data_IF_281076213005
#
_entry.id   IF_281076213005
#
_cell.length_a   1.000
_cell.length_b   1.000
_cell.length_c   1.000
_cell.angle_alpha   90.00
_cell.angle_beta   90.00
_cell.angle_gamma   90.00
#
_symmetry.space_group_name_H-M   'P 1'
#
loop_
_entity.id
_entity.type
_entity.pdbx_description
1 polymer ?
#
# COMPACT_ATOMS: atom_id res chain seq x y z
N UNK A 1 36.34 -6.37 -16.70
CA UNK A 1 37.32 -5.89 -17.78
C UNK A 1 38.43 -6.36 -16.99
N UNK A 2 39.18 -5.96 -16.31
CA UNK A 2 40.65 -6.33 -15.63
C UNK A 2 40.63 -8.10 -15.68
N UNK A 3 39.79 -8.85 -15.16
CA UNK A 3 40.05 -10.34 -14.95
C UNK A 3 39.67 -10.89 -16.72
N UNK A 4 39.20 -10.60 -17.72
CA UNK A 4 38.97 -11.15 -18.96
C UNK A 4 39.83 -10.56 -19.91
N UNK A 5 40.85 -9.25 -19.29
CA UNK A 5 42.36 -9.02 -20.10
C UNK A 5 43.36 -10.19 -19.17
N UNK A 6 43.39 -10.17 -18.03
CA UNK A 6 43.63 -11.88 -17.51
C UNK A 6 43.51 -12.97 -17.94
N UNK A 7 42.48 -13.07 -19.05
CA UNK A 7 42.34 -14.44 -19.35
C UNK A 7 41.62 -15.12 -18.90
N UNK A 8 39.89 -14.64 -17.63
CA UNK A 8 39.12 -14.74 -17.29
C UNK A 8 38.40 -14.72 -18.31
N UNK A 9 36.76 -15.24 -17.80
CA UNK A 9 35.36 -14.96 -18.47
C UNK A 9 34.28 -14.40 -17.83
N UNK A 10 34.81 -13.38 -17.52
CA UNK A 10 33.91 -12.25 -16.46
C UNK A 10 32.53 -12.08 -17.60
N UNK A 11 31.43 -12.60 -17.29
CA UNK A 11 29.98 -11.58 -17.66
C UNK A 11 29.48 -11.32 -17.16
N UNK A 12 28.80 -9.67 -17.32
CA UNK A 12 28.10 -8.93 -16.99
C UNK A 12 26.45 -9.91 -16.84
N UNK A 13 26.01 -9.45 -15.38
CA UNK A 13 24.87 -10.65 -15.06
C UNK A 13 23.77 -9.52 -15.50
N UNK A 14 23.79 -8.43 -15.79
CA UNK A 14 23.03 -6.78 -15.93
C UNK A 14 22.59 -6.32 -14.94
N UNK A 15 21.66 -5.57 -14.38
CA UNK A 15 21.08 -4.47 -12.93
C UNK A 15 19.83 -5.05 -13.33
N UNK A 16 19.42 -4.74 -12.03
CA UNK A 16 17.88 -4.23 -11.83
C UNK A 16 17.21 -3.07 -11.54
N UNK A 17 18.14 -1.98 -11.89
CA UNK A 17 17.84 -0.63 -11.99
C UNK A 17 17.50 -0.19 -10.92
N UNK A 18 18.08 -0.11 -9.91
CA UNK A 18 17.46 0.11 -8.31
C UNK A 18 18.52 1.44 -8.40
N UNK A 19 17.21 2.72 -8.35
CA UNK A 19 18.05 3.85 -7.36
C UNK A 19 17.45 4.53 -6.02
N UNK A 20 17.99 5.73 -5.84
CA UNK A 20 17.39 6.14 -4.50
C UNK A 20 17.63 7.36 -4.92
N UNK A 21 16.69 8.67 -4.17
CA UNK A 21 16.86 9.93 -4.70
C UNK A 21 16.20 10.70 -3.51
N UNK A 22 16.73 12.07 -2.98
CA UNK A 22 16.22 12.93 -1.77
C UNK A 22 16.00 13.93 -2.79
N UNK A 23 14.14 13.89 -2.22
CA UNK A 23 13.40 15.00 -2.97
C UNK A 23 12.86 16.22 -2.03
N UNK A 24 14.00 17.42 -1.62
CA UNK A 24 13.24 18.37 -0.91
C UNK A 24 13.83 17.42 0.84
N UNK A 25 12.68 17.26 1.64
CA UNK A 25 12.46 16.35 2.88
C UNK A 25 11.72 14.37 2.63
N UNK A 26 11.83 14.69 0.74
CA UNK A 26 11.52 12.97 1.28
C UNK A 26 12.41 12.28 0.39
N UNK A 27 13.20 11.10 1.34
CA UNK A 27 13.61 10.21 -0.11
C UNK A 27 12.51 9.46 -0.28
N UNK A 28 13.11 9.05 -1.65
CA UNK A 28 12.54 7.65 -2.46
C UNK A 28 13.15 7.10 -3.40
N UNK A 29 13.15 5.89 -3.15
CA UNK A 29 13.58 4.47 -3.83
C UNK A 29 12.93 3.48 -4.43
N UNK A 30 13.38 3.19 -5.45
CA UNK A 30 12.52 2.17 -5.62
C UNK A 30 13.82 0.82 -6.61
N UNK A 31 13.64 -0.33 -6.85
CA UNK A 31 13.87 -1.61 -7.47
C UNK A 31 13.17 -2.34 -8.33
N UNK A 32 13.87 -2.79 -9.43
CA UNK A 32 12.78 -3.87 -10.16
C UNK A 32 12.01 -3.08 -11.08
N UNK A 33 11.14 -3.71 -11.73
CA UNK A 33 10.16 -3.19 -12.56
C UNK A 33 9.13 -2.41 -11.95
N UNK A 34 8.78 -1.05 -12.78
CA UNK A 34 7.10 -0.32 -12.22
C UNK A 34 5.88 -1.52 -12.82
N UNK A 35 4.84 -1.20 -12.27
CA UNK A 35 3.58 -1.62 -12.97
C UNK A 35 3.79 -1.71 -14.48
N UNK A 36 3.81 -0.05 -15.17
CA UNK A 36 3.95 0.00 -16.69
C UNK A 36 5.09 -0.79 -17.76
N UNK A 37 6.34 -1.04 -16.53
CA UNK A 37 7.39 -1.15 -17.19
C UNK A 37 7.03 -3.14 -17.13
N UNK A 38 6.20 -3.94 -16.27
CA UNK A 38 5.94 -4.86 -15.99
C UNK A 38 4.80 -5.26 -17.15
N UNK A 39 3.99 -4.74 -17.38
CA UNK A 39 3.22 -4.55 -18.70
C UNK A 39 3.61 -4.89 -19.63
N UNK A 40 4.77 -4.01 -20.15
CA UNK A 40 5.19 -4.23 -21.51
C UNK A 40 6.26 -5.13 -21.35
N UNK A 41 7.46 -5.78 -20.13
CA UNK A 41 7.85 -6.87 -20.25
C UNK A 41 6.72 -8.37 -20.49
N UNK A 42 5.76 -8.29 -20.60
CA UNK A 42 4.67 -9.38 -20.73
C UNK A 42 4.09 -10.04 -19.65
N UNK A 43 4.47 -9.34 -18.15
CA UNK A 43 3.74 -9.93 -17.17
C UNK A 43 2.22 -9.40 -16.95
N UNK A 44 1.52 -9.74 -15.77
CA UNK A 44 0.30 -9.53 -15.11
C UNK A 44 0.21 -9.11 -13.91
N UNK A 45 0.71 -7.74 -13.87
CA UNK A 45 1.29 -7.12 -12.94
C UNK A 45 0.39 -6.87 -12.11
N UNK A 46 0.30 -7.11 -10.63
CA UNK A 46 -0.62 -6.41 -9.46
C UNK A 46 0.03 -6.01 -8.19
N UNK A 47 -0.48 -5.33 -7.40
CA UNK A 47 0.12 -4.74 -6.61
C UNK A 47 -0.78 -3.89 -5.21
N UNK A 48 0.30 -4.01 -4.20
CA UNK A 48 0.00 -3.60 -3.00
C UNK A 48 0.67 -2.11 -2.43
N UNK A 49 -0.17 -1.05 -2.19
CA UNK A 49 0.16 0.32 -1.41
C UNK A 49 -0.27 0.14 -0.06
N UNK A 50 0.91 -0.07 0.81
CA UNK A 50 1.09 -0.04 1.97
C UNK A 50 1.35 1.56 2.69
N UNK A 51 0.98 1.77 4.24
CA UNK A 51 1.25 2.54 4.63
C UNK A 51 1.11 2.28 5.74
N UNK A 52 2.59 2.51 7.14
CA UNK A 52 3.32 2.92 7.92
C UNK A 52 4.33 3.07 8.30
N UNK A 53 4.52 3.90 9.52
CA UNK A 53 5.31 3.94 10.69
C UNK A 53 6.31 3.79 9.72
N UNK A 54 7.89 3.98 9.79
CA UNK A 54 9.37 3.46 9.64
C UNK A 54 10.05 2.51 10.47
N UNK A 55 9.89 3.04 11.75
CA UNK A 55 9.62 2.37 13.25
C UNK A 55 8.72 2.49 14.31
N UNK A 56 8.58 2.19 15.55
CA UNK A 56 7.84 2.22 16.03
C UNK A 56 7.20 3.56 16.34
N UNK A 57 5.92 3.47 16.54
CA UNK A 57 5.04 4.91 15.78
C UNK A 57 5.28 5.55 17.18
N UNK A 58 5.61 5.59 18.46
CA UNK A 58 6.07 6.55 19.76
C UNK A 58 7.55 6.55 19.68
N UNK A 59 8.29 6.44 18.75
CA UNK A 59 9.71 6.65 18.70
C UNK A 59 9.82 8.35 17.85
N UNK A 60 10.15 9.44 18.53
CA UNK A 60 10.32 10.73 18.13
C UNK A 60 10.61 10.90 16.95
N UNK A 61 11.62 9.86 16.33
CA UNK A 61 11.58 10.37 14.53
C UNK A 61 11.12 9.55 13.77
N UNK A 62 9.66 9.05 13.85
CA UNK A 62 8.63 8.01 13.17
C UNK A 62 8.61 9.23 12.02
N UNK A 63 8.83 8.37 11.07
CA UNK A 63 8.22 9.05 9.90
C UNK A 63 7.27 7.92 9.57
N UNK A 64 5.88 8.36 8.71
CA UNK A 64 4.88 7.40 7.49
C UNK A 64 5.39 7.13 6.55
N UNK A 65 6.10 6.00 6.58
CA UNK A 65 6.19 5.15 5.13
C UNK A 65 5.46 5.09 4.20
N UNK A 66 5.59 4.53 2.64
CA UNK A 66 4.59 4.69 1.48
C UNK A 66 5.45 3.62 1.06
N UNK A 67 4.97 2.42 0.74
CA UNK A 67 5.53 1.59 -0.33
C UNK A 67 4.51 0.73 -1.52
N UNK A 68 5.09 0.36 -2.11
CA UNK A 68 4.57 -0.38 -2.90
C UNK A 68 4.96 -1.25 -3.74
N UNK A 69 4.89 -2.77 -3.35
CA UNK A 69 5.28 -3.56 -3.71
C UNK A 69 4.20 -4.21 -5.18
N UNK A 70 5.14 -4.92 -6.15
CA UNK A 70 4.89 -5.18 -7.23
C UNK A 70 4.63 -6.84 -7.20
N UNK A 71 4.17 -7.45 -7.67
CA UNK A 71 4.39 -8.65 -8.14
C UNK A 71 3.23 -9.45 -9.44
N UNK A 72 3.93 -10.67 -9.79
CA UNK A 72 3.13 -10.85 -11.22
C UNK A 72 1.74 -11.83 -10.93
N UNK A 73 0.29 -11.08 -11.04
CA UNK A 73 -1.02 -12.16 -10.52
C UNK A 73 -0.25 -14.09 -10.30
N UNK A 74 -0.14 -14.36 -11.82
CA UNK A 74 -0.14 -15.75 -11.81
C UNK A 74 1.35 -16.40 -11.27
N UNK A 75 2.09 -15.99 -11.51
CA UNK A 75 3.10 -16.81 -10.89
C UNK A 75 3.58 -16.52 -9.13
N UNK A 76 3.28 -14.94 -8.74
CA UNK A 76 3.49 -14.65 -7.80
C UNK A 76 4.72 -13.86 -7.32
N UNK A 77 5.80 -14.33 -7.92
CA UNK A 77 6.88 -13.70 -8.82
C UNK A 77 6.64 -12.10 -8.32
N UNK A 78 7.97 -11.63 -7.33
CA UNK A 78 8.07 -10.31 -7.06
C UNK A 78 8.52 -9.55 -8.10
N UNK A 79 8.05 -8.60 -8.67
CA UNK A 79 8.93 -7.68 -9.75
C UNK A 79 9.48 -6.78 -9.65
N UNK A 80 9.10 -5.41 -8.84
CA UNK A 80 9.63 -4.61 -8.45
C UNK A 80 9.22 -3.70 -7.17
N UNK A 81 9.97 -3.31 -5.75
CA UNK A 81 9.17 -2.28 -5.11
C UNK A 81 9.21 -0.48 -5.70
N UNK A 82 8.61 0.26 -4.98
CA UNK A 82 8.79 1.64 -5.13
C UNK A 82 8.29 2.08 -3.20
N UNK A 83 9.27 2.80 -2.89
CA UNK A 83 8.84 3.37 -1.59
C UNK A 83 9.29 5.10 -1.33
N UNK A 84 8.81 6.11 -0.49
CA UNK A 84 8.89 7.04 -0.33
C UNK A 84 8.64 7.09 1.14
N UNK A 85 9.58 8.48 1.84
CA UNK A 85 9.14 8.69 3.20
C UNK A 85 9.75 9.92 4.18
N UNK A 86 9.92 10.47 4.71
CA UNK A 86 10.74 11.67 5.32
C UNK A 86 12.17 10.69 5.93
N UNK A 87 12.28 9.70 6.14
CA UNK A 87 13.41 9.19 6.59
C UNK A 87 13.94 8.21 5.89
N UNK A 88 14.99 9.18 4.74
CA UNK A 88 15.65 8.73 3.17
C UNK A 88 16.44 7.15 3.61
N UNK A 89 17.03 7.14 4.43
CA UNK A 89 17.70 6.03 4.81
C UNK A 89 17.14 4.66 5.44
N UNK A 90 15.50 4.77 6.42
CA UNK A 90 15.11 3.89 6.51
C UNK A 90 14.50 3.35 5.05
N UNK A 91 13.35 4.19 4.70
CA UNK A 91 13.31 3.90 2.64
C UNK A 91 14.27 3.10 1.95
N UNK A 92 15.27 3.59 1.72
CA UNK A 92 16.13 3.00 1.08
C UNK A 92 16.49 1.32 1.63
N UNK A 93 16.69 1.08 2.98
CA UNK A 93 17.03 -0.23 3.28
C UNK A 93 16.18 -0.96 3.10
N UNK A 94 14.71 -0.54 3.03
CA UNK A 94 13.34 -1.71 2.45
C UNK A 94 13.68 -1.81 1.15
N UNK A 95 13.82 -0.60 0.25
CA UNK A 95 14.17 -1.56 -1.49
C UNK A 95 15.44 -2.23 -1.24
N UNK A 96 16.36 -1.27 -0.77
CA UNK A 96 17.58 -3.03 -0.68
C UNK A 96 17.24 -4.12 -0.76
N UNK A 97 17.16 -4.27 0.39
CA UNK A 97 16.44 -5.78 1.15
C UNK A 97 15.96 -6.33 -0.27
N UNK A 98 14.75 -6.18 -0.78
CA UNK A 98 13.79 -6.46 -1.89
C UNK A 98 14.90 -6.31 -2.80
N UNK A 99 15.67 -5.11 -3.46
CA UNK A 99 16.47 -5.12 -4.12
C UNK A 99 17.67 -6.45 -4.51
N UNK A 100 17.85 -6.93 -3.52
CA UNK A 100 19.07 -8.01 -3.12
C UNK A 100 18.32 -9.40 -3.75
N UNK A 101 17.26 -9.55 -3.38
CA UNK A 101 16.28 -10.84 -3.33
C UNK A 101 15.71 -10.74 -5.41
N UNK A 102 15.52 -9.72 -5.72
CA UNK A 102 14.66 -9.93 -7.28
C UNK A 102 15.80 -10.79 -8.24
N UNK A 103 17.14 -10.67 -8.02
CA UNK A 103 18.18 -11.84 -9.11
C UNK A 103 17.32 -12.92 -8.90
N UNK A 104 16.97 -13.34 -7.48
CA UNK A 104 16.74 -15.25 -7.32
C UNK A 104 15.46 -15.68 -7.55
N UNK A 105 14.46 -14.28 -8.68
CA UNK A 105 12.97 -14.81 -8.95
C UNK A 105 12.03 -14.86 -8.07
N UNK A 106 12.12 -14.51 -6.75
CA UNK A 106 11.75 -15.09 -5.11
C UNK A 106 10.02 -14.46 -5.39
N UNK A 107 9.10 -14.96 -4.57
CA UNK A 107 7.73 -15.24 -4.41
C UNK A 107 7.47 -14.48 -3.72
N UNK A 108 6.08 -14.40 -3.34
CA UNK A 108 5.77 -13.19 -2.30
C UNK A 108 5.56 -13.55 -0.67
N UNK A 109 6.48 -14.92 -1.22
CA UNK A 109 5.90 -15.60 0.83
C UNK A 109 7.52 -15.02 1.26
N UNK A 110 8.34 -15.02 0.08
CA UNK A 110 9.66 -14.80 1.05
C UNK A 110 9.54 -13.44 1.13
N UNK A 111 8.71 -12.48 0.56
CA UNK A 111 8.79 -10.85 1.20
C UNK A 111 7.97 -11.01 2.68
N UNK A 112 6.73 -11.88 2.18
CA UNK A 112 6.02 -11.88 3.80
C UNK A 112 6.94 -12.59 4.99
N UNK A 113 7.72 -13.45 4.71
CA UNK A 113 8.51 -13.97 5.92
C UNK A 113 10.11 -13.63 5.84
N UNK A 114 10.15 -12.39 5.24
CA UNK A 114 11.57 -11.82 5.37
C UNK A 114 12.01 -11.39 6.74
N UNK A 115 13.33 -12.18 6.98
CA UNK A 115 13.43 -11.32 8.42
C UNK A 115 14.01 -10.53 8.28
N UNK A 116 13.33 -8.98 9.21
CA UNK A 116 14.03 -8.03 9.43
C UNK A 116 14.68 -7.73 10.73
N UNK A 117 15.76 -7.25 10.99
CA UNK A 117 16.19 -6.86 12.06
C UNK A 117 15.27 -5.63 13.04
N UNK A 118 14.83 -6.69 14.17
CA UNK A 118 14.08 -5.63 14.44
C UNK A 118 14.40 -4.86 16.42
N UNK A 119 13.95 -3.52 16.20
CA UNK A 119 13.83 -2.62 17.42
C UNK A 119 13.46 -1.58 16.45
N UNK A 120 13.02 -0.89 18.13
CA UNK A 120 11.89 0.33 18.43
C UNK A 120 12.35 1.63 17.67
N UNK A 121 13.92 2.37 17.73
CA UNK A 121 14.31 3.07 16.71
C UNK A 121 14.47 2.64 15.24
N UNK A 122 14.45 1.52 15.05
CA UNK A 122 14.80 1.26 13.69
C UNK A 122 13.75 0.56 12.47
N UNK A 123 12.96 -0.06 13.51
CA UNK A 123 11.69 -0.78 12.20
C UNK A 123 10.65 -0.72 13.58
N UNK A 124 9.68 -1.37 12.71
CA UNK A 124 8.40 -1.76 13.15
C UNK A 124 8.50 -3.33 14.08
N UNK A 125 6.94 -3.91 15.01
CA UNK A 125 7.34 -5.06 14.66
C UNK A 125 7.09 -6.36 13.85
N UNK A 126 6.27 -5.69 13.29
CA UNK A 126 6.28 -6.42 11.61
C UNK A 126 6.20 -5.28 10.24
N UNK A 127 7.47 -5.20 10.34
CA UNK A 127 7.97 -4.04 9.09
C UNK A 127 7.27 -4.12 7.93
N UNK A 128 7.18 -2.87 7.38
CA UNK A 128 5.78 -2.36 6.42
C UNK A 128 6.18 -3.18 4.98
N UNK A 129 7.72 -4.16 4.72
CA UNK A 129 8.21 -4.97 3.88
C UNK A 129 7.53 -6.24 3.48
N UNK A 130 7.18 -6.83 5.35
CA UNK A 130 6.73 -8.14 5.25
C UNK A 130 4.85 -7.97 5.20
N UNK A 131 4.47 -6.71 5.45
CA UNK A 131 2.91 -6.54 5.72
C UNK A 131 2.90 -6.26 4.26
N UNK A 132 3.41 -5.40 3.05
CA UNK A 132 3.62 -5.09 1.61
C UNK A 132 3.00 -6.81 1.09
N UNK A 133 4.32 -7.41 1.40
CA UNK A 133 3.92 -9.22 0.86
C UNK A 133 2.51 -9.52 1.33
N UNK A 134 2.23 -9.99 2.40
CA UNK A 134 0.84 -10.40 3.09
C UNK A 134 0.15 -9.48 2.48
N UNK A 135 -0.17 -8.07 2.25
CA UNK A 135 -1.43 -7.65 1.25
C UNK A 135 -1.43 -8.02 -0.12
N UNK A 136 -0.56 -7.97 -0.51
CA UNK A 136 -0.25 -8.48 -1.93
C UNK A 136 -0.96 -9.59 -2.12
N UNK A 137 -0.26 -11.23 -1.43
CA UNK A 137 -1.02 -12.02 -1.16
C UNK A 137 -2.52 -12.31 -1.13
N UNK A 138 -3.46 -11.39 -0.50
CA UNK A 138 -4.11 -11.11 0.20
C UNK A 138 -4.74 -10.97 -1.10
N UNK A 139 -4.66 -9.86 -1.94
CA UNK A 139 -5.15 -8.96 -3.20
C UNK A 139 -5.34 -10.49 -4.13
N UNK A 140 -3.93 -11.17 -4.17
CA UNK A 140 -4.46 -12.37 -4.94
C UNK A 140 -5.08 -13.59 -4.99
N UNK A 141 -5.17 -13.62 -3.44
CA UNK A 141 -6.26 -14.76 -2.83
C UNK A 141 -7.48 -14.25 -3.16
N UNK A 142 -8.23 -12.92 -3.52
CA UNK A 142 -9.02 -12.48 -3.44
C UNK A 142 -10.25 -11.77 -1.40
N UNK A 143 -9.26 -12.18 -1.08
CA UNK A 143 -9.67 -12.03 -0.05
C UNK A 143 -9.64 -10.29 0.93
N UNK A 144 -8.59 -9.23 0.06
CA UNK A 144 -8.42 -8.11 0.07
C UNK A 144 -8.85 -7.54 -1.88
N UNK A 145 -10.59 -7.22 -1.58
CA UNK A 145 -10.36 -6.17 -2.59
C UNK A 145 -10.01 -4.54 -2.46
N UNK A 146 -9.16 -4.13 -2.90
CA UNK A 146 -8.59 -3.08 -2.95
C UNK A 146 -9.51 -2.11 -4.07
N UNK A 147 -9.31 -0.81 -3.64
CA UNK A 147 -9.72 0.60 -4.44
C UNK A 147 -8.39 1.49 -4.02
N UNK A 148 -7.70 1.98 -5.31
CA UNK A 148 -6.66 2.91 -5.19
C UNK A 148 -6.92 4.27 -4.85
N UNK A 149 -6.33 5.26 -4.23
CA UNK A 149 -6.52 6.37 -4.01
C UNK A 149 -7.24 7.73 -5.28
N UNK A 150 -6.32 7.33 -6.26
CA UNK A 150 -6.69 8.17 -7.71
C UNK A 150 -7.46 7.53 -8.38
N UNK A 151 -8.03 5.87 -8.49
CA UNK A 151 -9.30 5.38 -8.82
C UNK A 151 -10.17 5.71 -8.24
N UNK A 152 -10.18 6.02 -6.87
CA UNK A 152 -11.77 6.51 -6.51
C UNK A 152 -11.84 7.51 -6.36
N UNK A 153 -10.86 8.19 -6.81
CA UNK A 153 -10.92 10.14 -6.95
C UNK A 153 -11.59 9.90 -8.14
N UNK A 154 -11.42 9.24 -9.04
CA UNK A 154 -11.63 9.27 -10.36
C UNK A 154 -13.00 8.58 -10.51
N UNK A 155 -13.07 7.87 -9.72
CA UNK A 155 -14.71 7.28 -9.35
C UNK A 155 -15.32 7.26 -8.82
N UNK A 156 -15.55 8.10 -7.90
CA UNK A 156 -16.51 8.86 -6.77
C UNK A 156 -16.87 9.97 -6.97
N UNK A 157 -17.83 11.03 -6.56
CA UNK A 157 -19.11 10.50 -6.30
C UNK A 157 -19.54 9.83 -7.36
N UNK A 158 -19.51 10.00 -8.61
CA UNK A 158 -19.61 9.45 -9.77
C UNK A 158 -20.55 7.95 -10.47
N UNK A 159 -20.15 7.14 -9.77
CA UNK A 159 -19.85 5.76 -9.31
C UNK A 159 -21.49 5.30 -8.76
N UNK A 160 -21.98 5.97 -7.83
CA UNK A 160 -23.33 6.23 -6.94
C UNK A 160 -23.14 5.54 -6.02
N UNK A 161 -21.65 5.16 -5.75
CA UNK A 161 -20.77 4.22 -4.44
C UNK A 161 -21.06 5.51 -2.78
N UNK A 162 -21.20 4.80 -1.93
CA UNK A 162 -20.60 5.23 -0.68
C UNK A 162 -19.14 4.88 -0.06
N UNK A 163 -19.07 6.14 0.60
CA UNK A 163 -17.73 6.34 0.90
C UNK A 163 -18.24 5.64 2.94
N UNK A 164 -17.56 4.81 3.30
CA UNK A 164 -18.12 4.45 4.80
C UNK A 164 -16.63 4.41 5.46
N UNK A 165 -16.88 5.97 5.93
CA UNK A 165 -15.47 5.89 7.09
C UNK A 165 -15.53 5.56 8.08
N UNK A 166 -14.60 4.69 8.45
CA UNK A 166 -14.40 4.15 9.90
C UNK A 166 -13.63 4.77 10.68
N UNK A 167 -13.07 6.40 10.16
CA UNK A 167 -12.72 7.01 11.64
C UNK A 167 -13.52 7.74 12.55
N UNK A 168 -12.80 8.41 13.66
CA UNK A 168 -13.29 8.92 14.49
C UNK A 168 -14.13 10.22 13.80
N UNK A 169 -15.39 10.45 14.44
CA UNK A 169 -16.31 11.65 13.69
C UNK A 169 -15.99 12.48 13.57
N UNK A 170 -14.89 13.04 14.51
CA UNK A 170 -14.37 14.89 14.13
C UNK A 170 -13.68 14.99 12.28
N UNK A 171 -12.88 13.45 12.72
CA UNK A 171 -11.83 13.32 11.23
C UNK A 171 -12.81 12.54 10.39
N UNK A 172 -14.16 12.42 10.10
CA UNK A 172 -15.20 12.19 9.07
C UNK A 172 -15.86 13.60 8.71
N UNK A 173 -16.09 14.39 9.48
CA UNK A 173 -17.05 15.75 9.33
C UNK A 173 -16.54 16.33 7.91
N UNK A 174 -15.66 16.74 7.26
CA UNK A 174 -15.14 17.30 6.18
C UNK A 174 -15.88 16.29 5.09
N UNK A 175 -15.60 15.28 4.85
CA UNK A 175 -16.30 14.48 3.96
C UNK A 175 -18.03 14.24 3.91
N UNK A 176 -18.36 14.32 5.57
CA UNK A 176 -19.21 14.23 5.75
C UNK A 176 -20.53 15.37 4.99
N UNK A 177 -19.57 16.55 5.65
CA UNK A 177 -20.27 17.95 4.95
C UNK A 177 -20.26 18.29 3.48
N UNK A 178 -19.42 17.64 2.56
CA UNK A 178 -19.06 17.82 1.49
C UNK A 178 -20.21 16.85 0.44
N UNK A 179 -20.27 15.17 0.95
CA UNK A 179 -20.75 14.46 0.05
C UNK A 179 -22.16 14.08 0.93
N UNK A 180 -22.38 14.29 1.61
CA UNK A 180 -23.63 14.09 2.32
C UNK A 180 -24.16 12.44 2.54
N UNK A 181 -25.35 12.13 2.08
CA UNK A 181 -25.83 10.33 1.98
C UNK A 181 -24.46 9.40 1.19
N UNK A 182 -23.55 10.23 0.49
CA UNK A 182 -22.87 9.43 -0.20
C UNK A 182 -20.83 9.17 1.05
N UNK A 183 -21.44 9.81 1.82
CA UNK A 183 -19.96 9.76 2.84
C UNK A 183 -21.19 9.42 4.24
N UNK A 184 -20.93 7.89 4.80
CA UNK A 184 -21.48 7.58 5.68
C UNK A 184 -19.79 6.98 6.68
N UNK A 185 -20.34 7.93 7.90
CA UNK A 185 -19.69 7.57 9.24
C UNK A 185 -19.70 7.12 10.50
N UNK A 186 -19.14 5.43 10.18
CA UNK A 186 -19.11 4.93 11.52
C UNK A 186 -18.11 4.14 11.92
N UNK A 187 -17.57 4.71 13.13
CA UNK A 187 -16.30 4.25 13.93
C UNK A 187 -16.69 2.44 13.67
N UNK A 188 -15.00 2.70 13.40
CA UNK A 188 -14.59 1.22 13.48
C UNK A 188 -15.19 -0.25 14.72
N UNK A 189 -15.19 0.87 15.86
CA UNK A 189 -15.95 0.30 17.21
C UNK A 189 -17.65 -0.23 17.16
N UNK A 190 -18.51 0.70 15.87
CA UNK A 190 -19.72 0.65 16.20
C UNK A 190 -20.32 -0.22 14.93
N UNK A 191 -18.87 -0.25 13.90
CA UNK A 191 -19.47 -1.68 13.01
C UNK A 191 -20.37 -2.73 13.26
N UNK A 192 -19.68 -3.62 14.33
CA UNK A 192 -20.23 -5.17 14.39
C UNK A 192 -21.94 -4.25 14.64
N UNK A 193 -22.31 -3.39 16.03
CA UNK A 193 -24.14 -3.09 15.88
C UNK A 193 -24.59 -2.49 14.60
N UNK A 194 -23.95 -1.49 13.84
CA UNK A 194 -24.52 -0.98 13.02
C UNK A 194 -24.27 -1.24 11.71
N UNK A 195 -23.57 -2.67 11.45
CA UNK A 195 -23.91 -3.11 9.91
C UNK A 195 -25.05 -3.06 8.76
N UNK A 196 -26.49 -2.87 9.67
CA UNK A 196 -27.48 -2.51 9.05
C UNK A 196 -27.67 -1.26 7.99
N UNK A 197 -26.77 -0.37 8.57
CA UNK A 197 -26.86 0.82 7.81
C UNK A 197 -26.23 0.73 6.88
N UNK A 198 -24.78 0.15 6.77
CA UNK A 198 -23.89 -0.39 5.31
C UNK A 198 -24.86 -0.56 3.68
N UNK A 199 -25.29 -0.06 3.20
CA UNK A 199 -25.56 -0.14 1.87
C UNK A 199 -25.16 -1.14 1.32
N UNK A 200 -26.25 -2.03 0.57
CA UNK A 200 -25.78 -3.58 -0.12
C UNK A 200 -25.94 -3.41 -1.81
N UNK A 201 -26.87 -2.52 -2.34
CA UNK A 201 -27.46 -2.32 -3.56
C UNK A 201 -26.14 -1.37 -4.05
N UNK A 202 -25.38 -1.03 -3.39
CA UNK A 202 -24.30 -0.19 -4.23
C UNK A 202 -22.82 -0.31 -3.72
N UNK A 203 -22.04 0.41 -4.33
CA UNK A 203 -20.60 0.10 -3.75
C UNK A 203 -20.35 0.95 -2.77
N UNK A 204 -19.26 -0.11 -1.82
CA UNK A 204 -19.19 0.47 -0.57
C UNK A 204 -17.53 0.71 -0.69
N UNK A 205 -17.12 1.75 -0.10
CA UNK A 205 -15.28 2.27 -0.71
C UNK A 205 -15.46 2.65 1.20
N UNK A 206 -14.51 1.88 2.00
CA UNK A 206 -14.13 1.38 3.24
C UNK A 206 -13.27 2.29 3.23
N UNK A 207 -12.95 3.61 3.98
CA UNK A 207 -11.97 4.49 4.07
C UNK A 207 -11.62 4.60 5.76
N UNK A 208 -10.37 4.54 5.72
CA UNK A 208 -10.13 4.90 7.15
C UNK A 208 -8.44 5.63 7.32
N UNK A 209 -7.25 5.57 8.06
CA UNK A 209 -6.09 6.66 8.14
C UNK A 209 -4.86 6.23 7.07
N UNK A 210 -4.77 4.87 6.87
CA UNK A 210 -3.48 4.43 6.40
C UNK A 210 -3.89 2.80 5.82
N UNK A 211 -5.22 2.67 5.21
CA UNK A 211 -5.46 1.10 4.90
C UNK A 211 -5.96 -0.37 5.94
N UNK A 212 -5.35 -0.07 7.18
CA UNK A 212 -5.32 -1.56 7.91
C UNK A 212 -6.73 -1.43 8.45
N UNK A 213 -7.86 -0.68 8.58
CA UNK A 213 -8.42 -0.80 9.35
C UNK A 213 -10.04 -1.01 8.12
N UNK A 214 -9.36 -0.28 7.34
CA UNK A 214 -10.71 -0.44 5.78
C UNK A 214 -10.48 -1.87 5.66
N UNK A 215 -9.51 -2.58 5.45
CA UNK A 215 -9.21 -4.03 5.07
C UNK A 215 -9.89 -4.86 6.18
N UNK A 216 -10.01 -4.41 7.60
CA UNK A 216 -10.98 -5.04 8.82
C UNK A 216 -11.67 -5.27 8.66
N UNK A 217 -12.53 -3.83 8.41
CA UNK A 217 -14.23 -3.93 8.08
C UNK A 217 -14.15 -4.28 6.80
N UNK A 218 -13.49 -4.49 5.56
CA UNK A 218 -14.30 -4.78 4.66
C UNK A 218 -13.93 -6.53 4.53
N UNK A 219 -13.18 -7.16 5.12
CA UNK A 219 -13.41 -8.67 5.40
C UNK A 219 -14.57 -8.84 6.06
N UNK A 220 -15.01 -7.83 7.43
CA UNK A 220 -15.97 -8.16 8.11
C UNK A 220 -17.06 -7.95 6.91
N UNK A 221 -17.26 -7.22 6.88
CA UNK A 221 -18.65 -6.86 5.91
C UNK A 221 -18.74 -7.77 4.83
N UNK A 222 -17.50 -8.28 4.02
CA UNK A 222 -17.83 -9.52 3.43
C UNK A 222 -18.33 -10.74 3.81
N UNK A 223 -17.67 -10.90 5.09
CA UNK A 223 -18.50 -12.35 5.35
C UNK A 223 -19.62 -12.27 6.14
N UNK A 224 -20.59 -11.25 6.28
CA UNK A 224 -21.78 -10.31 6.29
C UNK A 224 -22.82 -10.54 4.91
N UNK A 225 -21.73 -11.00 4.24
CA UNK A 225 -22.75 -11.17 2.92
C UNK A 225 -23.08 -9.87 2.09
N UNK A 226 -21.88 -8.75 2.05
CA UNK A 226 -21.69 -7.70 1.58
C UNK A 226 -20.59 -7.95 0.31
N UNK A 227 -20.99 -8.30 -0.67
CA UNK A 227 -20.01 -8.63 -1.74
C UNK A 227 -19.27 -7.12 -2.53
N UNK A 228 -19.88 -6.02 -2.67
CA UNK A 228 -19.85 -4.86 -3.41
C UNK A 228 -19.15 -3.64 -1.91
N UNK A 229 -17.92 -4.33 -1.62
CA UNK A 229 -17.33 -3.55 -0.43
C UNK A 229 -15.71 -3.60 -1.34
N UNK A 230 -15.08 -2.25 -1.26
CA UNK A 230 -13.34 -2.42 -1.35
C UNK A 230 -12.99 -1.54 -0.61
N UNK A 231 -11.87 -1.93 0.19
CA UNK A 231 -10.75 -1.33 1.18
C UNK A 231 -10.05 -0.05 -0.07
N UNK A 232 -9.78 1.14 0.29
CA UNK A 232 -9.33 2.48 0.14
C UNK A 232 -7.74 1.66 0.39
N UNK A 233 -6.60 1.26 -0.60
CA UNK A 233 -5.55 0.89 -0.04
C UNK A 233 -4.83 2.32 0.37
N UNK A 234 -3.63 2.75 1.28
CA UNK A 234 -3.26 3.94 1.87
C UNK A 234 -4.25 4.89 2.40
N UNK A 235 -5.70 4.91 2.08
CA UNK A 235 -6.53 5.65 2.51
C UNK A 235 -6.21 7.07 2.62
N UNK A 236 -6.50 8.02 3.62
CA UNK A 236 -6.21 9.29 4.02
C UNK A 236 -5.02 9.64 4.22
N UNK A 237 -3.81 8.77 4.27
CA UNK A 237 -2.42 8.79 4.19
C UNK A 237 -1.77 9.46 3.04
N UNK A 238 -2.75 8.83 2.01
CA UNK A 238 -2.04 8.74 0.45
C UNK A 238 -2.98 9.98 -0.48
N UNK A 239 -4.06 9.92 -0.11
CA UNK A 239 -5.32 10.25 -0.91
C UNK A 239 -5.40 12.39 -0.52
N UNK A 240 -4.58 12.47 0.68
CA UNK A 240 -4.70 13.70 0.53
C UNK A 240 -3.59 14.78 -0.27
N UNK A 241 -2.22 13.46 -0.17
CA UNK A 241 -1.57 14.32 -1.80
C UNK A 241 -1.87 14.11 -3.03
N UNK A 242 -2.28 13.15 -2.70
CA UNK A 242 -2.93 12.68 -4.55
C UNK A 242 -3.93 13.22 -5.15
N UNK A 243 -5.08 13.26 -3.90
CA UNK A 243 -6.54 14.05 -4.23
C UNK A 243 -7.10 15.06 -3.15
N UNK A 244 -6.44 15.88 -2.82
CA UNK A 244 -6.72 16.68 -1.80
C UNK A 244 -8.27 17.18 -1.77
N UNK A 245 -8.80 17.47 -3.05
CA UNK A 245 -10.20 17.81 -3.02
C UNK A 245 -11.07 16.37 -2.70
N UNK A 246 -10.93 15.30 -2.61
CA UNK A 246 -11.98 14.53 -2.30
C UNK A 246 -12.39 13.91 -0.67
N UNK A 247 -11.14 14.52 0.31
CA UNK A 247 -11.18 14.59 1.70
C UNK A 247 -10.73 15.78 2.33
N UNK A 248 -10.81 17.20 1.94
CA UNK A 248 -10.64 18.33 2.26
C UNK A 248 -10.64 18.47 4.06
N UNK A 249 -9.66 18.39 4.04
CA UNK A 249 -9.38 19.01 6.25
C UNK A 249 -9.56 20.54 5.80
N UNK A 250 -10.43 21.32 6.59
CA UNK A 250 -9.75 22.44 7.36
C UNK A 250 -8.82 22.99 7.87
N UNK A 251 -8.02 23.62 7.10
CA UNK A 251 -7.19 24.38 7.49
C UNK A 251 -6.98 24.61 9.19
#
# INVERSE_FOLDING_TARGET
>A
IANNIAGNNDQFKGVIGNFCVKLFDIGVARAGLTVQQAKHAGFDPEYALVVQPDRAHFYPTSGIMILKLIADSKTRRVLGVEALGPNGDAVKARVDAIAALLPYSIGLEEISNLEVCYSPPFSAAMDIVNVAGNVLQNILDGLNRPIFPLELAETFPRSGGVVLDVRAPDQAQAGKDKYQDQWLNIPLEEIPARVAEVPRDKPVYVYCNTGTRSYEVQRFLTAQGLDNVFGVQGSYAVLKDVAPGLDPREE
#
